data_IF_238490500154
#
_entry.id   IF_238490500154
#
_cell.length_a   1.000
_cell.length_b   1.000
_cell.length_c   1.000
_cell.angle_alpha   90.00
_cell.angle_beta   90.00
_cell.angle_gamma   90.00
#
_symmetry.space_group_name_H-M   'P 1'
#
loop_
_entity.id
_entity.type
_entity.pdbx_description
1 polymer ?
#
# COMPACT_ATOMS: atom_id res chain seq x y z
N UNK A 1 -11.82 23.25 -24.13
CA UNK A 1 -11.03 21.89 -23.62
C UNK A 1 -10.97 21.92 -22.42
N UNK A 2 -11.17 20.80 -21.68
CA UNK A 2 -10.78 20.43 -20.55
C UNK A 2 -9.13 20.03 -20.17
N UNK A 3 -8.24 20.88 -19.40
CA UNK A 3 -7.33 19.88 -19.41
C UNK A 3 -7.18 18.72 -18.68
N UNK A 4 -6.74 17.54 -19.11
CA UNK A 4 -6.36 16.33 -18.94
C UNK A 4 -5.65 16.11 -17.60
N UNK A 5 -5.71 15.48 -16.53
CA UNK A 5 -4.55 15.42 -15.54
C UNK A 5 -3.39 15.06 -16.37
N UNK A 6 -2.25 15.58 -16.04
CA UNK A 6 -1.34 15.15 -16.04
C UNK A 6 -0.06 15.34 -15.63
N UNK A 7 1.30 14.18 -15.38
CA UNK A 7 2.14 14.75 -14.10
C UNK A 7 2.91 16.14 -14.94
N UNK A 8 3.32 16.82 -13.63
CA UNK A 8 4.58 17.63 -14.43
C UNK A 8 5.81 17.16 -14.33
N UNK A 9 6.04 15.90 -13.15
CA UNK A 9 7.63 15.86 -14.05
C UNK A 9 7.11 14.06 -13.44
N UNK A 10 8.46 13.38 -14.14
CA UNK A 10 8.77 11.81 -14.40
C UNK A 10 9.27 11.58 -12.74
N UNK A 11 10.02 12.46 -11.98
CA UNK A 11 10.48 12.19 -10.63
C UNK A 11 8.71 12.23 -9.78
N UNK A 12 7.80 12.98 -10.30
CA UNK A 12 7.03 12.66 -9.22
C UNK A 12 5.86 12.06 -9.34
N UNK A 13 5.74 11.23 -10.93
CA UNK A 13 5.36 10.25 -11.02
C UNK A 13 5.76 8.97 -10.03
N UNK A 14 7.39 8.85 -10.36
CA UNK A 14 8.09 7.70 -9.36
C UNK A 14 7.84 8.15 -8.06
N UNK A 15 7.61 9.14 -7.20
CA UNK A 15 7.45 9.39 -5.91
C UNK A 15 6.09 8.79 -5.84
N UNK A 16 5.26 9.96 -6.40
CA UNK A 16 3.36 9.03 -6.17
C UNK A 16 3.33 7.46 -6.37
N UNK A 17 3.83 7.14 -7.33
CA UNK A 17 3.72 5.80 -7.26
C UNK A 17 4.55 4.43 -6.56
N UNK A 18 5.43 4.94 -6.06
CA UNK A 18 6.09 4.61 -5.03
C UNK A 18 5.57 4.55 -3.78
N UNK A 19 5.13 6.23 -3.05
CA UNK A 19 4.16 6.31 -1.96
C UNK A 19 2.60 5.82 -2.25
N UNK A 20 2.07 5.06 -3.73
CA UNK A 20 0.80 4.30 -3.68
C UNK A 20 1.70 2.83 -2.77
N UNK A 21 2.68 2.29 -3.70
CA UNK A 21 3.16 1.07 -3.00
C UNK A 21 3.37 1.15 -1.83
N UNK A 22 4.28 2.04 -1.52
CA UNK A 22 4.90 2.41 0.30
C UNK A 22 3.57 2.86 1.20
N UNK A 23 2.30 1.49 1.69
CA UNK A 23 1.87 2.22 2.49
C UNK A 23 1.59 1.65 3.57
N UNK A 24 0.72 1.34 4.11
CA UNK A 24 0.20 0.13 5.54
C UNK A 24 0.78 -1.26 5.15
N UNK A 25 0.79 -1.61 3.55
CA UNK A 25 1.41 -3.22 3.22
C UNK A 25 3.13 -3.23 3.47
N UNK A 26 3.88 -2.13 3.32
CA UNK A 26 5.50 -1.89 3.67
C UNK A 26 5.81 -1.94 4.87
N UNK A 27 4.93 -0.84 5.52
CA UNK A 27 5.52 -0.55 6.52
C UNK A 27 5.38 -0.89 8.01
N UNK A 28 3.86 -1.58 7.63
CA UNK A 28 3.05 -2.45 9.12
C UNK A 28 2.77 -3.66 8.70
N UNK A 29 2.28 -4.43 7.68
CA UNK A 29 1.77 -5.36 7.33
C UNK A 29 3.01 -6.51 7.27
N UNK A 30 4.34 -5.78 6.70
CA UNK A 30 5.48 -6.77 5.99
C UNK A 30 6.30 -6.87 7.53
N UNK A 31 7.06 -6.11 8.21
CA UNK A 31 7.40 -6.45 9.23
C UNK A 31 6.51 -7.46 10.21
N UNK A 32 5.20 -7.42 10.64
CA UNK A 32 5.01 -8.52 11.72
C UNK A 32 4.73 -9.83 11.02
N UNK A 33 4.03 -9.97 9.28
CA UNK A 33 4.19 -11.00 8.98
C UNK A 33 5.53 -11.77 8.84
N UNK A 34 6.75 -10.90 8.68
CA UNK A 34 8.27 -11.61 8.73
C UNK A 34 8.52 -12.00 9.85
N UNK A 35 8.21 -11.53 10.93
CA UNK A 35 8.21 -11.39 12.29
C UNK A 35 7.22 -12.47 12.87
N UNK A 36 6.16 -13.20 12.22
CA UNK A 36 5.42 -14.62 12.71
C UNK A 36 5.44 -15.86 11.27
N UNK A 37 6.70 -15.42 10.68
CA UNK A 37 6.51 -16.43 9.75
C UNK A 37 8.39 -16.53 9.40
N UNK A 38 9.04 -16.43 10.45
CA UNK A 38 10.37 -16.97 10.35
C UNK A 38 11.36 -15.91 9.47
N UNK A 39 11.17 -14.33 10.53
CA UNK A 39 12.54 -13.71 9.59
C UNK A 39 12.93 -13.41 8.36
N UNK A 40 14.14 -14.03 8.20
CA UNK A 40 15.12 -13.36 6.86
C UNK A 40 14.32 -14.56 6.01
N UNK A 41 14.01 -15.40 6.46
CA UNK A 41 13.29 -16.71 5.35
C UNK A 41 11.99 -15.72 4.87
N UNK A 42 11.54 -15.42 4.93
CA UNK A 42 10.38 -14.61 4.68
C UNK A 42 11.07 -13.64 4.17
N UNK A 43 11.48 -12.69 4.43
CA UNK A 43 12.48 -11.66 3.51
C UNK A 43 12.68 -12.23 2.16
N UNK A 44 13.25 -13.08 2.04
CA UNK A 44 14.31 -13.13 0.96
C UNK A 44 12.99 -14.01 -0.32
N UNK A 45 11.79 -14.42 0.50
CA UNK A 45 10.83 -15.37 -0.67
C UNK A 45 10.05 -13.83 -0.91
N UNK A 46 9.95 -12.73 0.11
CA UNK A 46 8.84 -11.78 -0.75
C UNK A 46 9.93 -10.76 -1.42
N UNK A 47 11.48 -10.64 -1.21
CA UNK A 47 12.37 -9.94 -2.21
C UNK A 47 12.65 -10.50 -3.51
N UNK A 48 12.44 -11.99 -3.64
CA UNK A 48 12.23 -12.48 -5.41
C UNK A 48 11.02 -12.85 -5.44
N UNK A 49 9.73 -12.83 -5.00
CA UNK A 49 8.67 -12.82 -5.35
C UNK A 49 8.25 -11.63 -5.80
N UNK A 50 8.62 -10.32 -5.42
CA UNK A 50 8.42 -8.71 -5.56
C UNK A 50 9.15 -8.53 -6.85
N UNK A 51 10.21 -9.15 -7.21
CA UNK A 51 10.72 -9.25 -8.54
C UNK A 51 9.99 -9.87 -9.73
N UNK A 52 10.17 -11.23 -9.64
CA UNK A 52 9.45 -12.08 -10.28
C UNK A 52 8.24 -11.82 -10.73
N UNK A 53 7.35 -11.46 -9.85
CA UNK A 53 5.80 -11.66 -9.99
C UNK A 53 5.38 -10.30 -10.00
N UNK A 54 5.39 -9.32 -9.26
CA UNK A 54 4.96 -8.12 -8.79
C UNK A 54 5.45 -7.38 -9.97
N UNK A 55 7.38 -6.84 -10.25
CA UNK A 55 7.86 -6.00 -11.28
C UNK A 55 6.90 -6.45 -12.61
N UNK A 56 6.88 -7.56 -13.20
CA UNK A 56 5.54 -8.17 -14.62
C UNK A 56 4.83 -7.74 -14.20
N UNK A 57 4.34 -7.49 -13.13
CA UNK A 57 2.62 -6.88 -13.28
C UNK A 57 2.30 -5.74 -13.12
N UNK A 58 3.06 -5.33 -12.40
CA UNK A 58 3.85 -3.63 -12.48
C UNK A 58 4.01 -2.97 -13.76
N UNK A 59 4.63 -3.56 -14.72
CA UNK A 59 4.78 -3.09 -16.23
C UNK A 59 3.55 -3.13 -16.65
N UNK A 60 2.87 -4.49 -16.72
CA UNK A 60 1.54 -4.82 -16.82
C UNK A 60 0.49 -3.56 -17.13
N UNK A 61 0.35 -3.22 -15.83
CA UNK A 61 -0.80 -2.12 -15.26
C UNK A 61 0.06 -0.86 -16.14
N UNK A 62 1.32 -0.42 -16.12
CA UNK A 62 1.86 0.71 -16.84
C UNK A 62 1.73 0.63 -18.02
N UNK A 63 1.89 -0.17 -18.54
CA UNK A 63 1.83 -0.37 -20.10
C UNK A 63 0.03 -0.27 -20.87
N UNK A 64 -0.58 -1.06 -19.83
CA UNK A 64 -2.11 -1.09 -20.29
C UNK A 64 -2.90 0.71 -19.81
N UNK A 65 -2.06 1.23 -18.82
CA UNK A 65 -2.58 2.78 -18.54
C UNK A 65 -2.21 3.28 -19.56
N UNK A 66 -0.87 3.43 -19.79
CA UNK A 66 -0.65 4.72 -20.78
C UNK A 66 -1.08 4.58 -22.04
N UNK A 67 -0.78 2.90 -22.65
CA UNK A 67 -1.19 2.89 -24.29
C UNK A 67 -3.32 3.28 -24.28
N UNK A 68 -3.83 2.93 -23.17
CA UNK A 68 -5.12 3.71 -23.28
C UNK A 68 -5.53 5.10 -22.91
N UNK A 69 -4.70 5.50 -21.76
CA UNK A 69 -4.98 7.32 -21.45
C UNK A 69 -6.24 7.43 -21.31
N UNK A 70 -6.66 6.88 -20.76
CA UNK A 70 -8.56 6.80 -20.11
C UNK A 70 -8.53 6.80 -18.54
N UNK A 71 -9.66 6.42 -18.28
CA UNK A 71 -9.75 6.09 -17.07
C UNK A 71 -9.57 4.51 -16.83
N UNK A 72 -9.55 3.90 -15.82
CA UNK A 72 -9.32 2.19 -15.40
C UNK A 72 -10.74 1.04 -16.05
N UNK A 73 -11.81 2.00 -15.69
CA UNK A 73 -12.90 1.39 -15.95
C UNK A 73 -13.36 0.74 -17.66
N UNK A 74 -12.48 1.92 -18.32
CA UNK A 74 -12.77 2.38 -19.78
C UNK A 74 -11.58 1.84 -20.31
N UNK A 75 -10.43 1.50 -19.86
CA UNK A 75 -9.14 1.09 -20.22
C UNK A 75 -9.05 -0.62 -21.32
N UNK A 76 -9.69 -1.48 -20.56
CA UNK A 76 -9.78 -3.08 -20.65
C UNK A 76 -10.66 -2.93 -21.93
N UNK A 77 -12.16 -2.21 -21.94
CA UNK A 77 -12.76 -2.45 -23.10
C UNK A 77 -12.03 -1.83 -24.22
N UNK A 78 -11.21 -0.84 -24.04
CA UNK A 78 -10.66 0.27 -25.17
C UNK A 78 -9.71 -0.85 -25.78
N UNK A 79 -9.04 -1.44 -24.82
CA UNK A 79 -7.45 -2.18 -25.47
C UNK A 79 -7.92 -3.62 -26.03
N UNK A 80 -8.93 -3.95 -25.52
CA UNK A 80 -9.88 -5.34 -25.85
C UNK A 80 -11.18 -5.06 -26.97
N UNK A 81 -11.18 -4.36 -27.53
CA UNK A 81 -12.44 -3.92 -28.27
C UNK A 81 -13.60 -4.98 -27.82
N UNK A 82 -13.65 -4.72 -26.70
CA UNK A 82 -14.55 -5.17 -26.05
C UNK A 82 -15.39 -4.83 -24.64
N UNK A 83 -16.18 -3.78 -24.74
CA UNK A 83 -16.96 -3.41 -23.21
C UNK A 83 -17.06 -4.26 -22.54
N UNK A 84 -17.54 -6.01 -22.27
CA UNK A 84 -17.09 -6.85 -21.54
C UNK A 84 -16.25 -6.35 -20.43
N UNK A 85 -14.83 -6.63 -20.95
CA UNK A 85 -13.40 -6.49 -20.27
C UNK A 85 -13.31 -5.39 -19.43
N UNK A 86 -14.65 -4.23 -19.57
CA UNK A 86 -14.52 -2.98 -18.29
C UNK A 86 -14.91 -3.98 -16.70
N UNK A 87 -15.24 -4.59 -16.56
CA UNK A 87 -16.08 -5.16 -15.75
C UNK A 87 -14.15 -5.03 -14.54
N UNK A 88 -12.81 -5.57 -15.28
CA UNK A 88 -11.67 -5.68 -14.31
C UNK A 88 -11.31 -4.32 -13.86
N UNK A 89 -11.53 -3.04 -14.81
CA UNK A 89 -11.49 -1.89 -14.09
C UNK A 89 -12.35 -1.76 -12.94
N UNK A 90 -13.30 -2.24 -13.37
CA UNK A 90 -14.89 -1.74 -11.93
C UNK A 90 -14.28 -2.76 -10.68
N UNK A 91 -13.29 -4.05 -11.00
CA UNK A 91 -13.13 -4.73 -9.76
C UNK A 91 -12.37 -3.63 -8.96
N UNK A 92 -11.22 -3.40 -10.27
CA UNK A 92 -10.25 -2.31 -9.45
C UNK A 92 -10.65 -0.96 -8.39
N UNK A 93 -11.67 0.20 -8.93
CA UNK A 93 -11.96 0.53 -8.67
C UNK A 93 -13.05 0.50 -7.36
N UNK A 94 -13.73 -0.54 -7.29
CA UNK A 94 -14.83 -1.13 -6.14
C UNK A 94 -13.69 -1.44 -5.11
N UNK A 95 -12.56 -2.33 -5.70
CA UNK A 95 -11.78 -2.70 -4.40
C UNK A 95 -11.44 -1.79 -3.51
N UNK A 96 -10.68 -0.63 -4.33
CA UNK A 96 -10.02 0.38 -3.65
C UNK A 96 -10.52 1.39 -3.50
N UNK A 97 -11.59 1.62 -3.15
CA UNK A 97 -13.49 2.60 -2.38
C UNK A 97 -13.42 1.48 -1.10
N UNK A 98 -13.51 0.01 -1.24
CA UNK A 98 -13.67 -0.44 -0.36
C UNK A 98 -12.53 -0.26 1.07
N UNK A 99 -11.08 -0.43 0.31
CA UNK A 99 -9.98 -0.06 0.39
C UNK A 99 -9.82 0.92 1.88
N UNK A 100 -10.16 2.10 1.29
CA UNK A 100 -10.03 3.54 1.53
C UNK A 100 -10.83 3.47 2.86
N UNK A 101 -12.30 2.90 2.61
CA UNK A 101 -13.39 3.12 3.71
C UNK A 101 -12.56 2.45 4.78
N UNK A 102 -11.90 1.20 5.16
CA UNK A 102 -11.44 0.72 6.68
C UNK A 102 -9.96 1.31 6.71
N UNK A 103 -9.57 1.42 5.46
CA UNK A 103 -7.91 2.25 5.84
C UNK A 103 -8.14 3.04 6.22
N UNK A 104 -8.84 4.51 6.18
CA UNK A 104 -9.26 5.96 6.85
C UNK A 104 -9.28 5.49 8.52
N UNK A 105 -9.87 4.44 8.90
CA UNK A 105 -9.91 4.08 10.32
C UNK A 105 -8.46 4.57 11.28
N UNK A 106 -8.04 3.40 10.28
CA UNK A 106 -6.04 3.50 10.35
C UNK A 106 -5.65 4.51 10.54
N UNK A 107 -5.59 5.25 9.48
CA UNK A 107 -4.82 7.05 9.43
C UNK A 107 -5.35 7.60 9.91
N UNK A 108 -7.19 7.52 10.94
CA UNK A 108 -7.47 8.41 11.69
C UNK A 108 -7.09 8.23 13.19
N UNK A 109 -6.54 6.44 13.44
CA UNK A 109 -5.80 6.43 14.74
C UNK A 109 -4.51 7.05 14.75
N UNK A 110 -3.89 7.16 13.56
CA UNK A 110 -2.52 7.37 13.81
C UNK A 110 -2.81 9.23 14.02
N UNK A 111 -3.73 9.56 13.67
CA UNK A 111 -3.67 11.17 13.72
C UNK A 111 -4.00 11.51 15.07
N UNK A 112 -4.60 10.42 16.36
CA UNK A 112 -5.17 10.57 17.51
C UNK A 112 -3.88 10.58 18.06
N UNK A 113 -3.07 9.12 18.28
CA UNK A 113 -2.07 9.06 18.56
C UNK A 113 -0.60 9.99 18.36
N UNK A 114 -0.71 10.52 17.36
CA UNK A 114 0.21 12.02 17.22
C UNK A 114 -0.25 13.47 17.81
N UNK A 115 -1.79 13.36 17.86
CA UNK A 115 -2.01 14.19 19.32
C UNK A 115 -1.94 14.20 20.60
N UNK A 116 -1.85 12.99 20.84
CA UNK A 116 -1.14 12.19 22.10
C UNK A 116 -0.27 12.77 22.86
N UNK A 117 0.52 12.22 21.79
CA UNK A 117 2.23 12.15 21.78
C UNK A 117 2.84 13.66 21.58
N UNK A 118 2.26 14.48 20.79
CA UNK A 118 2.54 15.95 20.90
C UNK A 118 2.23 16.32 22.78
N UNK A 119 1.04 16.23 23.04
CA UNK A 119 0.63 16.61 24.09
C UNK A 119 1.55 16.28 25.19
N UNK A 120 1.66 14.78 25.38
CA UNK A 120 2.85 14.29 26.34
C UNK A 120 4.33 14.91 25.72
N UNK A 121 4.72 15.71 24.98
CA UNK A 121 5.76 15.81 24.76
C UNK A 121 6.28 17.31 25.63
N UNK A 122 4.76 17.70 25.25
CA UNK A 122 4.57 19.23 26.43
C UNK A 122 4.15 19.37 28.07
N UNK A 123 4.56 17.99 28.29
CA UNK A 123 4.24 17.42 29.53
C UNK A 123 2.55 17.83 29.97
N UNK A 124 1.55 17.81 28.95
CA UNK A 124 -0.03 17.85 29.35
C UNK A 124 -0.38 16.94 29.59
N UNK A 125 0.17 15.78 30.62
CA UNK A 125 -0.59 14.51 30.56
C UNK A 125 0.39 13.57 30.04
N UNK A 126 0.12 12.65 30.41
CA UNK A 126 1.07 11.04 30.19
C UNK A 126 0.10 9.70 30.09
N UNK A 127 0.69 8.94 29.15
CA UNK A 127 -0.23 7.76 28.99
C UNK A 127 0.37 6.40 29.45
N UNK A 128 -0.14 5.97 30.94
CA UNK A 128 0.26 4.97 31.10
C UNK A 128 0.47 3.51 30.88
N UNK A 129 -1.05 2.93 30.63
CA UNK A 129 -1.42 2.12 29.88
C UNK A 129 -1.64 2.07 27.99
N UNK A 130 -0.51 1.78 26.98
CA UNK A 130 -1.22 1.82 25.95
C UNK A 130 -2.12 0.91 25.66
N UNK A 131 -2.46 -0.23 26.03
CA UNK A 131 -3.64 -1.02 25.75
C UNK A 131 -4.85 -0.76 26.29
N UNK A 132 -4.54 -0.31 27.28
CA UNK A 132 -6.02 0.46 27.90
C UNK A 132 -6.56 1.96 27.10
N UNK A 133 -5.19 2.84 26.82
CA UNK A 133 -5.55 4.03 25.74
C UNK A 133 -6.07 3.83 24.28
N UNK A 134 -5.49 2.60 23.39
CA UNK A 134 -5.79 1.95 22.41
C UNK A 134 -7.41 1.63 22.67
N UNK A 135 -7.72 0.66 23.69
CA UNK A 135 -9.16 -0.21 23.66
C UNK A 135 -10.21 1.35 23.77
N UNK A 136 -9.77 2.77 25.16
CA UNK A 136 -10.35 3.63 25.19
C UNK A 136 -10.85 4.40 23.70
N UNK A 137 -9.90 4.79 22.51
CA UNK A 137 -9.77 4.86 21.27
C UNK A 137 -10.81 4.17 20.37
N UNK A 138 -10.63 2.65 20.11
CA UNK A 138 -11.33 2.07 19.34
C UNK A 138 -12.97 1.91 19.66
N UNK A 139 -12.68 2.20 21.14
CA UNK A 139 -14.36 1.88 22.06
C UNK A 139 -15.24 2.72 21.55
N UNK A 140 -14.40 3.79 21.48
CA UNK A 140 -15.01 5.30 21.66
C UNK A 140 -15.75 5.75 20.36
N UNK A 141 -16.86 5.54 19.72
CA UNK A 141 -17.54 6.41 18.46
C UNK A 141 -17.15 7.53 18.28
N UNK A 142 -17.38 8.70 19.02
CA UNK A 142 -16.92 10.28 18.28
C UNK A 142 -15.22 10.08 18.52
N UNK A 143 -14.45 9.71 18.99
CA UNK A 143 -13.30 9.57 18.41
C UNK A 143 -13.07 8.99 17.33
N UNK A 144 -13.69 7.60 17.24
CA UNK A 144 -13.47 6.95 15.72
C UNK A 144 -13.82 7.32 14.52
N UNK A 145 -15.38 7.87 14.75
CA UNK A 145 -15.58 8.48 13.58
C UNK A 145 -14.72 10.23 13.33
N UNK A 146 -14.54 11.00 14.40
CA UNK A 146 -14.05 12.18 14.34
C UNK A 146 -12.42 11.91 13.63
N UNK A 147 -12.00 11.17 13.55
CA UNK A 147 -10.66 10.36 13.64
C UNK A 147 -10.58 10.12 11.88
N UNK A 148 -11.15 9.11 11.41
CA UNK A 148 -11.91 8.12 10.85
C UNK A 148 -11.78 10.20 9.35
N UNK A 149 -12.94 10.67 9.94
CA UNK A 149 -13.30 12.08 9.22
C UNK A 149 -12.35 13.06 9.10
N UNK A 150 -11.65 13.10 10.08
CA UNK A 150 -10.07 14.33 9.99
C UNK A 150 -9.41 13.48 8.84
N UNK A 151 -9.35 12.28 9.02
CA UNK A 151 -8.33 11.36 8.02
C UNK A 151 -8.90 11.75 5.97
N UNK A 152 -9.91 11.13 6.27
CA UNK A 152 -10.90 11.32 4.91
C UNK A 152 -10.93 12.75 4.60
N UNK A 153 -11.23 14.01 5.08
CA UNK A 153 -10.76 15.61 5.06
C UNK A 153 -9.21 15.94 4.14
N UNK A 154 -8.38 15.24 5.00
CA UNK A 154 -7.05 15.49 4.17
C UNK A 154 -6.85 15.01 3.10
N UNK A 155 -7.01 13.38 2.76
CA UNK A 155 -7.26 13.09 1.31
C UNK A 155 -8.20 14.04 0.36
N UNK A 156 -9.54 14.50 0.60
CA UNK A 156 -10.29 15.00 -0.12
C UNK A 156 -9.54 16.68 -0.80
N UNK A 157 -8.88 16.89 0.94
CA UNK A 157 -8.15 18.15 0.42
C UNK A 157 -7.08 18.09 -0.75
N UNK A 158 -6.39 16.94 -0.64
CA UNK A 158 -4.83 16.81 -1.70
C UNK A 158 -5.50 16.36 -2.77
N UNK A 159 -6.52 15.42 -2.98
CA UNK A 159 -7.32 15.16 -4.25
C UNK A 159 -7.77 16.05 -4.74
N UNK A 160 -8.87 17.15 -4.80
CA UNK A 160 -9.05 18.43 -4.69
C UNK A 160 -8.43 18.92 -5.86
N UNK A 161 -7.26 19.12 -5.15
CA UNK A 161 -6.26 20.40 -5.90
C UNK A 161 -5.50 19.75 -7.07
N UNK A 162 -5.78 18.56 -7.57
CA UNK A 162 -5.30 17.73 -9.07
C UNK A 162 -4.26 16.59 -8.76
N UNK A 163 -3.86 16.67 -9.72
CA UNK A 163 -2.34 15.34 -9.48
C UNK A 163 -1.25 16.03 -9.58
N UNK A 164 -1.34 17.31 -10.38
CA UNK A 164 0.50 18.05 -9.87
C UNK A 164 0.37 19.38 -8.88
N UNK A 165 -0.90 20.17 -8.57
CA UNK A 165 -0.39 20.77 -7.49
C UNK A 165 -0.86 19.91 -6.07
N UNK A 166 -1.84 18.80 -6.09
CA UNK A 166 -1.82 18.05 -4.68
C UNK A 166 -1.25 16.95 -4.52
N UNK A 167 -1.26 15.63 -5.07
CA UNK A 167 -1.11 14.74 -5.55
C UNK A 167 0.67 14.22 -5.91
N UNK A 168 1.26 15.21 -6.64
CA UNK A 168 2.50 15.08 -6.77
C UNK A 168 3.34 15.78 -6.19
N UNK A 169 2.71 17.02 -5.95
CA UNK A 169 3.79 18.45 -4.69
C UNK A 169 3.17 17.80 -3.54
N UNK A 170 2.57 16.47 -2.63
CA UNK A 170 2.81 15.88 -1.56
C UNK A 170 3.78 15.07 -1.62
N UNK A 171 3.65 14.16 -2.61
CA UNK A 171 4.56 12.68 -2.56
C UNK A 171 6.31 13.63 -2.76
N UNK A 172 6.27 14.16 -2.97
CA UNK A 172 7.30 15.20 -3.40
C UNK A 172 8.19 15.59 -2.00
N UNK A 173 7.06 15.63 -0.85
CA UNK A 173 7.32 16.30 0.32
C UNK A 173 7.21 15.00 1.35
N UNK A 174 6.27 14.44 1.05
CA UNK A 174 6.26 13.12 2.13
C UNK A 174 7.41 11.88 2.06
N UNK A 175 7.60 11.78 0.82
CA UNK A 175 8.84 10.57 0.20
C UNK A 175 10.06 10.87 0.33
N UNK A 176 10.67 11.72 0.87
CA UNK A 176 11.90 12.28 1.15
C UNK A 176 12.24 12.27 2.54
N UNK A 177 10.79 13.02 3.38
CA UNK A 177 11.09 12.88 4.62
C UNK A 177 10.88 11.74 5.40
N UNK A 178 9.86 10.45 4.81
CA UNK A 178 10.03 9.28 5.37
C UNK A 178 10.97 8.40 4.90
N UNK A 179 11.98 8.80 4.42
CA UNK A 179 13.34 8.34 4.25
C UNK A 179 14.45 8.57 4.56
N UNK A 180 14.20 10.15 4.98
CA UNK A 180 14.98 10.65 6.23
C UNK A 180 14.81 10.35 7.75
N UNK A 181 13.30 10.01 7.88
CA UNK A 181 13.05 9.61 9.19
C UNK A 181 13.19 8.35 9.42
N UNK A 182 13.03 7.31 8.66
CA UNK A 182 13.84 6.00 9.06
C UNK A 182 14.78 6.08 9.23
N UNK A 183 15.69 7.00 8.22
CA UNK A 183 17.32 6.46 8.24
C UNK A 183 18.09 7.35 10.29
N UNK A 184 17.52 8.13 10.87
CA UNK A 184 17.42 8.57 12.35
C UNK A 184 16.43 7.34 12.97
N UNK A 185 15.27 6.67 12.85
CA UNK A 185 14.90 5.33 13.82
C UNK A 185 15.90 4.42 13.69
N UNK A 186 16.28 4.15 12.56
CA UNK A 186 17.07 2.61 12.46
C UNK A 186 18.44 2.97 12.88
N UNK A 187 19.17 4.29 13.24
CA UNK A 187 20.41 4.95 13.07
C UNK A 187 19.95 4.58 14.87
N UNK A 188 18.88 4.86 15.35
CA UNK A 188 18.42 5.11 17.01
C UNK A 188 18.62 2.98 17.58
N UNK A 189 17.45 2.68 16.43
CA UNK A 189 16.98 0.97 16.65
C UNK A 189 18.71 0.55 16.80
N UNK A 190 19.55 0.37 15.89
CA UNK A 190 21.08 -0.16 16.00
C UNK A 190 21.57 0.25 17.21
N UNK A 191 21.67 1.48 17.25
CA UNK A 191 22.25 2.33 18.89
C UNK A 191 22.27 1.14 20.52
N UNK A 192 20.96 0.59 20.19
CA UNK A 192 20.32 -0.15 21.72
C UNK A 192 21.06 -1.47 21.98
N UNK A 193 21.42 -1.75 23.25
CA UNK A 193 21.77 -3.14 23.48
C UNK A 193 21.56 -4.36 22.60
N UNK A 194 21.89 -5.50 22.10
CA UNK A 194 21.36 -6.64 21.55
C UNK A 194 20.89 -6.08 20.34
N UNK A 195 20.53 -4.88 20.03
CA UNK A 195 20.24 -4.69 18.49
C UNK A 195 20.64 -5.89 17.29
N UNK A 196 21.65 -6.39 17.28
CA UNK A 196 22.21 -6.87 16.22
C UNK A 196 21.77 -8.42 16.25
N UNK A 197 21.44 -8.66 17.11
CA UNK A 197 20.22 -10.09 17.23
C UNK A 197 19.01 -10.03 16.68
N UNK A 198 18.40 -8.77 16.72
CA UNK A 198 17.37 -8.48 15.42
C UNK A 198 17.64 -8.37 14.02
N UNK A 199 18.40 -7.54 14.11
CA UNK A 199 19.18 -7.59 12.50
C UNK A 199 19.43 -9.35 12.13
N UNK A 200 20.17 -9.85 12.84
CA UNK A 200 20.20 -11.44 12.36
C UNK A 200 19.15 -11.65 12.50
N UNK A 201 18.39 -11.53 12.86
CA UNK A 201 16.96 -12.31 13.00
C UNK A 201 16.41 -12.30 11.50
N UNK A 202 16.19 -10.59 10.96
CA UNK A 202 15.53 -10.59 10.18
C UNK A 202 16.28 -10.57 8.94
N UNK A 203 17.42 -10.20 8.53
CA UNK A 203 18.20 -10.29 7.39
C UNK A 203 19.02 -11.75 6.97
N UNK A 204 19.24 -12.62 8.42
CA UNK A 204 19.40 -13.94 8.09
C UNK A 204 18.92 -14.85 7.96
N UNK A 205 18.84 -15.37 6.79
CA UNK A 205 17.60 -16.75 5.90
C UNK A 205 17.60 -18.03 6.67
N UNK A 206 16.65 -17.87 7.30
CA UNK A 206 16.95 -19.48 7.80
C UNK A 206 15.09 -20.31 7.38
N UNK A 207 15.21 -21.04 6.63
CA UNK A 207 14.11 -21.41 6.01
C UNK A 207 13.83 -22.41 6.89
N UNK A 208 14.24 -22.94 8.54
CA UNK A 208 13.50 -23.82 8.97
C UNK A 208 12.53 -23.63 9.94
N UNK A 209 12.51 -22.22 9.68
CA UNK A 209 11.12 -21.77 10.24
C UNK A 209 9.56 -21.14 9.63
N UNK A 210 10.19 -21.27 8.09
CA UNK A 210 9.41 -20.93 7.34
C UNK A 210 8.28 -21.71 7.00
N UNK A 211 6.86 -21.55 7.22
CA UNK A 211 6.05 -22.76 6.94
C UNK A 211 5.45 -22.93 5.40
N UNK A 212 4.72 -23.45 5.19
CA UNK A 212 4.03 -23.40 3.86
C UNK A 212 2.83 -22.20 3.78
N UNK A 213 2.43 -21.60 4.59
CA UNK A 213 1.82 -20.84 5.00
C UNK A 213 2.58 -19.29 5.02
N UNK A 214 3.58 -19.31 5.49
CA UNK A 214 4.82 -18.08 5.73
C UNK A 214 5.22 -18.18 4.08
N UNK A 215 5.13 -19.28 3.26
CA UNK A 215 5.56 -18.99 1.68
C UNK A 215 4.72 -18.11 0.75
N UNK A 216 3.42 -18.89 1.40
CA UNK A 216 2.22 -18.42 0.02
C UNK A 216 1.76 -16.35 1.25
N UNK A 217 1.98 -16.28 2.29
CA UNK A 217 1.76 -15.32 2.79
C UNK A 217 3.25 -14.22 2.02
N UNK A 218 4.18 -14.62 1.85
CA UNK A 218 5.54 -14.11 1.37
C UNK A 218 5.08 -13.29 -0.37
N UNK A 219 4.59 -14.48 -0.91
CA UNK A 219 4.03 -14.25 -2.19
C UNK A 219 2.76 -13.38 -2.24
N UNK A 220 1.38 -13.23 -1.84
CA UNK A 220 0.30 -12.64 -1.66
C UNK A 220 0.95 -11.00 -0.76
N UNK A 221 1.98 -10.90 0.34
CA UNK A 221 2.45 -9.85 0.68
C UNK A 221 3.20 -8.94 -0.89
N UNK A 222 3.62 -9.46 -1.61
CA UNK A 222 4.51 -9.17 -2.90
C UNK A 222 3.55 -8.55 -3.80
N UNK A 223 1.85 -8.85 -3.65
CA UNK A 223 1.32 -8.08 -4.62
C UNK A 223 0.55 -7.29 -3.56
N UNK A 224 0.29 -6.80 -2.76
CA UNK A 224 -0.05 -5.78 -1.92
C UNK A 224 0.77 -4.83 -1.26
N UNK A 225 2.24 -5.37 -1.39
CA UNK A 225 3.10 -4.30 -1.22
C UNK A 225 3.42 -3.03 -2.41
N UNK A 226 2.71 -3.38 -3.45
CA UNK A 226 2.78 -2.96 -4.73
C UNK A 226 2.08 -2.02 -5.11
N UNK A 227 0.90 -2.54 -4.81
CA UNK A 227 -0.76 -2.41 -4.77
C UNK A 227 -1.69 -2.50 -6.41
N UNK A 228 -0.90 -4.11 -7.00
CA UNK A 228 -0.91 -4.55 -8.02
C UNK A 228 -2.92 -4.90 -8.19
N UNK A 229 -3.10 -5.53 -8.48
CA UNK A 229 -4.75 -5.94 -9.19
C UNK A 229 -5.90 -4.83 -8.94
N UNK A 230 -5.24 -3.76 -8.42
CA UNK A 230 -6.30 -2.78 -8.63
C UNK A 230 -6.51 -1.63 -9.40
N UNK A 231 -5.81 -1.75 -9.89
CA UNK A 231 -5.88 -0.71 -11.37
C UNK A 231 -5.34 0.28 -10.71
N UNK A 232 -4.51 0.85 -9.85
CA UNK A 232 -3.64 1.63 -9.39
C UNK A 232 -2.64 2.29 -10.46
N UNK A 233 -1.46 1.41 -10.67
CA UNK A 233 -1.02 1.67 -11.01
C UNK A 233 -0.81 1.97 -12.58
N UNK A 234 -2.01 1.47 -12.93
CA UNK A 234 -2.74 1.70 -14.22
C UNK A 234 -3.28 2.92 -14.71
N UNK A 235 -4.01 3.32 -13.25
CA UNK A 235 -4.35 4.98 -13.29
C UNK A 235 -3.39 6.03 -13.35
N UNK A 236 -2.03 5.66 -12.76
CA UNK A 236 -0.94 6.64 -12.53
C UNK A 236 -0.61 6.80 -14.10
N UNK A 237 -0.15 5.35 -14.89
CA UNK A 237 0.66 5.64 -15.71
C UNK A 237 -0.31 6.43 -17.04
N UNK A 238 -1.69 6.40 -16.99
CA UNK A 238 -2.63 6.64 -18.19
C UNK A 238 -2.55 8.43 -17.68
N UNK A 239 -1.66 9.14 -17.08
CA UNK A 239 -1.39 10.33 -17.10
C UNK A 239 -0.11 10.79 -17.47
N UNK A 240 0.79 9.85 -18.06
CA UNK A 240 2.08 9.76 -17.84
C UNK A 240 2.33 10.01 -19.38
N UNK A 241 3.03 10.84 -19.97
CA UNK A 241 3.48 10.95 -21.65
C UNK A 241 4.27 9.97 -21.93
N UNK A 242 4.25 9.89 -23.25
CA UNK A 242 5.26 8.63 -24.46
C UNK A 242 6.50 8.74 -24.06
N UNK A 243 6.97 9.94 -23.65
CA UNK A 243 8.74 9.87 -23.64
C UNK A 243 9.38 9.45 -22.27
N UNK A 244 8.00 9.06 -21.53
CA UNK A 244 9.10 8.34 -20.37
C UNK A 244 9.18 6.84 -20.20
N UNK A 245 10.20 6.78 -19.88
CA UNK A 245 10.41 4.82 -19.76
C UNK A 245 9.70 4.22 -18.94
N UNK A 246 8.75 3.27 -19.02
CA UNK A 246 8.11 2.41 -17.66
C UNK A 246 8.98 1.47 -17.35
N UNK A 247 9.89 0.84 -17.95
CA UNK A 247 11.09 -0.17 -17.46
C UNK A 247 12.01 0.37 -16.49
N UNK A 248 12.36 1.68 -16.79
CA UNK A 248 13.06 2.43 -15.43
C UNK A 248 11.74 2.89 -14.52
N UNK A 249 11.03 3.60 -14.82
CA UNK A 249 10.39 3.84 -13.60
C UNK A 249 9.87 2.51 -12.47
N UNK A 250 9.75 1.59 -13.64
CA UNK A 250 8.77 0.49 -12.57
C UNK A 250 10.25 0.18 -11.76
N UNK A 251 11.34 -0.02 -12.57
CA UNK A 251 12.57 -0.42 -11.31
C UNK A 251 12.91 0.48 -10.35
N UNK A 252 12.33 1.48 -10.37
CA UNK A 252 12.89 2.74 -9.22
C UNK A 252 11.87 2.54 -8.50
N UNK A 253 10.54 2.49 -8.88
CA UNK A 253 9.45 2.27 -7.90
C UNK A 253 9.59 0.77 -7.13
N UNK A 254 10.11 -0.24 -7.95
CA UNK A 254 10.14 -1.82 -6.64
C UNK A 254 11.27 -1.30 -6.25
N UNK A 255 12.22 -1.06 -6.17
CA UNK A 255 13.25 -0.31 -5.78
C UNK A 255 13.63 0.14 -4.38
N UNK A 256 12.58 1.25 -4.32
CA UNK A 256 11.58 2.40 -3.38
C UNK A 256 11.29 1.65 -2.02
N UNK A 257 10.14 0.59 -3.22
CA UNK A 257 9.16 -0.05 -2.34
C UNK A 257 10.15 -1.44 -1.19
N UNK A 258 11.15 -2.32 -1.84
CA UNK A 258 12.02 -2.96 -1.15
C UNK A 258 13.00 -2.10 0.01
N UNK A 259 13.21 -1.19 -0.76
CA UNK A 259 14.27 -0.01 0.45
C UNK A 259 13.89 -0.15 1.49
N UNK A 260 11.98 0.51 1.12
CA UNK A 260 11.22 0.69 2.77
C UNK A 260 11.31 -0.33 3.22
N UNK A 261 10.38 -1.53 3.18
CA UNK A 261 9.96 -2.97 3.31
C UNK A 261 11.88 -2.88 4.31
N UNK A 262 12.63 -3.16 3.43
CA UNK A 262 13.77 -3.64 4.74
C UNK A 262 14.10 -2.34 5.56
N UNK A 263 14.13 -1.49 5.83
CA UNK A 263 14.17 -0.10 6.34
C UNK A 263 13.43 -0.16 7.62
N UNK A 264 11.71 -0.09 7.54
CA UNK A 264 10.78 -0.96 8.53
C UNK A 264 11.49 -1.66 9.39
N UNK A 265 12.14 -3.65 8.73
CA UNK A 265 12.03 -4.49 9.28
C UNK A 265 13.55 -3.73 10.14
N UNK A 266 14.50 -3.37 9.28
CA UNK A 266 15.98 -2.49 10.61
C UNK A 266 15.47 -1.84 11.60
N UNK A 267 14.18 -0.85 11.34
CA UNK A 267 13.71 -0.05 12.50
C UNK A 267 13.16 -0.48 13.67
N UNK A 268 12.25 -1.57 13.10
CA UNK A 268 11.50 -2.51 14.11
C UNK A 268 12.47 -3.63 14.97
N UNK A 269 12.72 -4.41 14.23
CA UNK A 269 13.85 -5.65 14.98
C UNK A 269 14.52 -5.57 15.71
N UNK A 270 15.60 -4.39 15.33
CA UNK A 270 16.33 -4.57 16.71
C UNK A 270 16.28 -3.93 17.84
N UNK A 271 15.27 -2.76 17.95
CA UNK A 271 14.14 -2.65 18.81
C UNK A 271 13.94 -3.42 19.46
N UNK A 272 13.18 -4.41 18.91
CA UNK A 272 12.46 -5.27 19.55
C UNK A 272 13.00 -6.27 20.18
N UNK A 273 14.25 -6.58 19.38
CA UNK A 273 15.34 -7.71 20.32
C UNK A 273 15.82 -6.62 22.03
N UNK A 274 16.25 -5.54 21.92
CA UNK A 274 17.10 -5.34 22.28
C UNK A 274 16.06 -5.15 23.83
N UNK A 275 15.06 -5.14 23.67
CA UNK A 275 13.75 -4.88 24.86
C UNK A 275 13.09 -6.46 25.11
N UNK A 276 13.44 -7.59 24.25
CA UNK A 276 12.68 -9.25 24.05
C UNK A 276 11.27 -8.76 24.41
N UNK A 277 10.90 -8.14 23.16
CA UNK A 277 9.47 -7.67 23.26
C UNK A 277 8.66 -9.22 21.80
N UNK A 278 8.27 -9.37 22.14
CA UNK A 278 7.34 -10.50 20.77
C UNK A 278 6.60 -9.67 20.25
N UNK A 279 6.89 -9.80 18.75
CA UNK A 279 5.51 -9.18 18.01
C UNK A 279 4.01 -9.85 18.01
N UNK A 280 3.35 -9.09 18.23
CA UNK A 280 1.87 -9.77 18.34
C UNK A 280 1.02 -8.72 17.06
N UNK A 281 0.47 -9.88 16.32
CA UNK A 281 -0.18 -9.33 14.95
C UNK A 281 -0.43 -8.40 15.04
N UNK A 282 -1.08 -7.59 13.93
CA UNK A 282 -2.09 -6.55 13.46
C UNK A 282 -1.67 -5.33 14.07
N UNK A 283 -3.35 -4.63 14.24
CA UNK A 283 -2.72 -3.30 15.21
C UNK A 283 -2.44 -3.07 16.06
N UNK A 284 -2.55 -3.96 16.86
CA UNK A 284 -1.57 -4.25 18.61
C UNK A 284 0.27 -3.71 18.37
N UNK A 285 0.77 -3.94 17.07
CA UNK A 285 2.35 -3.89 17.01
C UNK A 285 2.56 -2.13 17.06
N UNK A 286 1.33 -1.91 16.06
CA UNK A 286 1.93 -0.09 16.13
C UNK A 286 1.55 0.67 16.90
N UNK A 287 0.60 0.33 17.88
CA UNK A 287 -0.41 1.16 18.91
C UNK A 287 -0.78 0.44 20.30
N UNK A 288 0.26 -0.23 20.68
CA UNK A 288 0.37 -0.99 21.65
C UNK A 288 1.80 -1.51 21.64
N UNK A 289 2.84 -2.26 21.00
CA UNK A 289 3.95 -2.84 21.33
C UNK A 289 4.82 -1.40 21.22
N UNK A 290 4.69 -1.06 19.58
CA UNK A 290 5.90 0.10 19.58
C UNK A 290 5.63 1.22 20.66
N UNK A 291 4.68 1.73 21.21
CA UNK A 291 5.07 2.85 21.81
C UNK A 291 5.46 2.44 22.99
N UNK A 292 5.19 1.40 23.46
CA UNK A 292 5.78 0.54 25.26
C UNK A 292 7.01 1.11 24.75
N UNK A 293 7.89 0.38 23.42
CA UNK A 293 8.69 0.22 23.02
C UNK A 293 9.85 1.47 23.30
N UNK A 294 9.40 2.42 22.50
CA UNK A 294 9.66 3.73 22.50
C UNK A 294 9.44 4.57 24.10
N UNK A 295 8.73 4.25 24.97
CA UNK A 295 8.73 4.66 25.84
C UNK A 295 10.33 3.77 27.10
N UNK A 296 10.52 2.99 26.72
CA UNK A 296 11.57 2.39 27.32
C UNK A 296 12.83 3.36 26.97
N UNK A 297 13.09 3.90 25.60
CA UNK A 297 14.33 4.40 25.49
C UNK A 297 14.19 5.86 25.70
N UNK A 298 15.24 6.71 26.22
CA UNK A 298 15.82 7.59 26.09
C UNK A 298 15.50 8.79 24.96
N UNK A 299 14.61 9.49 24.91
CA UNK A 299 13.95 11.00 24.02
C UNK A 299 12.44 9.88 23.41
N UNK A 300 12.18 8.78 23.91
CA UNK A 300 11.35 7.71 23.26
C UNK A 300 9.90 8.25 22.76
N UNK A 301 9.44 9.28 23.20
CA UNK A 301 8.22 10.13 22.79
C UNK A 301 8.90 10.67 21.74
N UNK A 302 9.86 11.45 21.07
CA UNK A 302 10.59 12.13 20.07
C UNK A 302 10.51 10.46 19.23
N UNK A 303 11.18 10.10 19.18
CA UNK A 303 11.19 9.16 18.19
C UNK A 303 9.56 8.24 17.31
N UNK A 304 8.84 7.83 18.57
CA UNK A 304 7.72 7.28 18.40
C UNK A 304 6.47 8.36 17.62
N UNK A 305 6.70 9.78 17.92
CA UNK A 305 6.13 10.79 17.19
C UNK A 305 7.06 11.01 15.97
N UNK A 306 8.52 10.92 15.68
CA UNK A 306 8.78 10.80 14.17
C UNK A 306 8.38 9.62 13.39
N UNK A 307 8.97 8.02 14.25
CA UNK A 307 7.84 6.94 13.78
C UNK A 307 6.11 7.06 13.14
N UNK A 308 5.24 7.43 14.22
CA UNK A 308 4.26 8.24 13.75
C UNK A 308 3.76 9.04 12.38
N UNK A 309 4.81 10.08 12.51
CA UNK A 309 5.05 10.59 11.03
C UNK A 309 5.32 10.35 9.96
N UNK A 310 6.15 9.09 10.17
CA UNK A 310 6.38 8.64 8.65
C UNK A 310 5.15 7.48 8.37
N UNK A 311 4.53 6.83 9.64
CA UNK A 311 3.87 6.18 9.26
C UNK A 311 2.51 7.28 8.57
N UNK A 312 2.05 7.89 8.94
CA UNK A 312 0.98 8.89 8.55
C UNK A 312 1.60 9.79 6.87
N UNK A 313 2.81 10.08 6.56
CA UNK A 313 3.32 9.86 5.48
C UNK A 313 2.99 8.76 4.40
N UNK A 314 3.57 7.60 4.57
CA UNK A 314 2.76 6.07 3.88
C UNK A 314 1.73 6.34 4.04
N UNK A 315 0.82 6.54 4.89
CA UNK A 315 -1.03 6.27 5.06
C UNK A 315 -1.22 7.03 4.03
N UNK A 316 -0.87 8.25 4.02
CA UNK A 316 -1.72 9.23 3.02
C UNK A 316 -1.40 8.86 1.46
N UNK A 317 0.31 8.37 1.34
CA UNK A 317 0.60 8.76 -0.34
C UNK A 317 -0.46 7.73 -0.34
N UNK A 318 -0.50 6.38 0.14
CA UNK A 318 -1.48 5.50 -0.30
C UNK A 318 -3.02 6.18 -0.17
N UNK A 319 -3.35 6.15 0.52
CA UNK A 319 -4.95 6.71 0.49
C UNK A 319 -5.21 7.88 -0.63
N UNK A 320 -4.38 8.86 -0.69
CA UNK A 320 -4.96 9.64 -1.55
C UNK A 320 -4.82 9.04 -3.26
N UNK A 321 -4.38 7.84 -3.03
CA UNK A 321 -4.43 7.17 -4.89
C UNK A 321 -5.78 6.25 -4.22
N UNK A 322 -5.88 6.11 -3.77
CA UNK A 322 -6.97 5.27 -3.47
C UNK A 322 -8.26 5.76 -4.19
N UNK A 323 -8.77 7.55 -3.55
CA UNK A 323 -9.60 8.27 -4.06
C UNK A 323 -9.17 8.92 -5.15
N UNK A 324 -8.49 9.00 -5.54
CA UNK A 324 -7.46 9.71 -7.04
C UNK A 324 -8.44 8.35 -7.79
N UNK A 325 -8.27 7.51 -7.95
CA UNK A 325 -8.83 6.53 -8.91
C UNK A 325 -10.01 6.61 -9.26
N UNK A 326 -11.09 6.61 -8.28
CA UNK A 326 -12.35 6.35 -7.91
C UNK A 326 -12.82 7.82 -8.33
N UNK A 327 -11.80 9.09 -8.18
CA UNK A 327 -12.30 10.60 -8.58
C UNK A 327 -12.09 10.87 -10.55
N UNK A 328 -10.83 9.59 -10.71
CA UNK A 328 -10.55 10.12 -11.85
C UNK A 328 -11.30 9.00 -13.20
N UNK A 329 -11.92 8.14 -12.22
CA UNK A 329 -12.80 6.85 -13.27
C UNK A 329 -13.94 7.55 -13.52
N UNK A 330 -14.58 8.42 -12.67
CA UNK A 330 -15.77 9.23 -12.26
C UNK A 330 -15.97 10.75 -13.60
N UNK A 331 -14.80 11.31 -13.06
CA UNK A 331 -14.89 12.41 -13.81
C UNK A 331 -13.99 12.44 -15.41
N UNK A 332 -13.49 11.19 -16.01
CA UNK A 332 -12.75 10.53 -17.19
C UNK A 332 -11.96 11.81 -17.09
N UNK A 333 -11.07 11.67 -15.88
CA UNK A 333 -9.55 12.87 -16.12
C UNK A 333 -9.74 14.23 -16.06
N UNK A 334 -10.92 14.53 -15.99
CA UNK A 334 -11.81 16.18 -15.96
C UNK A 334 -11.17 16.62 -14.70
N UNK A 335 -10.37 17.54 -15.08
CA UNK A 335 -10.02 18.94 -13.99
C UNK A 335 -11.05 19.87 -12.85
N UNK A 336 -11.71 19.75 -13.84
CA UNK A 336 -12.76 21.03 -13.57
C UNK A 336 -13.53 20.37 -12.35
N UNK A 337 -14.26 18.91 -12.71
CA UNK A 337 -15.16 18.24 -11.96
C UNK A 337 -14.39 17.93 -10.52
N UNK A 338 -13.17 17.90 -10.32
CA UNK A 338 -12.39 16.95 -9.17
C UNK A 338 -12.64 17.12 -7.96
N UNK A 339 -12.77 18.58 -7.97
CA UNK A 339 -12.89 19.03 -6.28
C UNK A 339 -14.55 18.84 -5.79
N UNK A 340 -15.58 18.98 -6.82
CA UNK A 340 -17.05 18.20 -6.53
C UNK A 340 -16.52 16.59 -5.95
N UNK A 341 -16.11 15.97 -7.12
CA UNK A 341 -16.33 14.21 -7.15
C UNK A 341 -15.25 13.79 -5.71
N UNK A 342 -14.32 14.22 -5.86
CA UNK A 342 -13.03 14.13 -4.19
C UNK A 342 -13.99 14.21 -2.96
N UNK A 343 -14.94 15.58 -3.14
CA UNK A 343 -16.14 15.48 -1.72
C UNK A 343 -16.98 14.55 -1.73
N UNK A 344 -17.66 14.37 -2.64
CA UNK A 344 -18.41 13.28 -2.72
C UNK A 344 -18.23 11.74 -2.52
N UNK A 345 -17.25 11.89 -3.13
CA UNK A 345 -16.78 9.97 -3.16
C UNK A 345 -16.20 9.85 -1.72
N UNK A 346 -15.24 11.02 -1.07
CA UNK A 346 -14.36 11.27 0.34
C UNK A 346 -15.95 10.88 1.49
N UNK A 347 -17.04 11.50 1.21
CA UNK A 347 -18.03 11.23 1.89
C UNK A 347 -18.48 9.97 1.72
N UNK A 348 -19.13 9.70 0.77
CA UNK A 348 -19.17 8.36 0.20
C UNK A 348 -18.44 7.37 1.19
N UNK A 349 -16.95 7.29 0.83
CA UNK A 349 -16.14 6.41 1.74
C UNK A 349 -16.27 6.16 3.42
N UNK A 350 -16.23 7.67 3.60
CA UNK A 350 -16.33 7.55 5.31
C UNK A 350 -17.73 6.97 5.71
N UNK A 351 -18.77 7.38 5.15
CA UNK A 351 -20.33 6.28 5.48
C UNK A 351 -20.29 4.79 5.20
N UNK A 352 -19.79 4.93 4.15
CA UNK A 352 -19.51 3.20 4.03
C UNK A 352 -18.53 2.94 5.01
N UNK A 353 -17.33 3.20 5.79
CA UNK A 353 -16.04 3.46 6.50
C UNK A 353 -17.07 3.05 7.97
N UNK A 354 -18.05 3.61 8.05
CA UNK A 354 -18.59 3.71 9.84
C UNK A 354 -18.53 2.09 10.57
N UNK A 355 -19.41 1.57 9.62
CA UNK A 355 -19.41 -0.07 10.38
C UNK A 355 -17.70 -0.32 10.57
N UNK A 356 -16.76 -0.12 9.54
CA UNK A 356 -15.29 -0.48 9.97
C UNK A 356 -14.63 0.29 11.56
N UNK A 357 -14.81 1.61 11.76
CA UNK A 357 -14.56 2.71 12.63
C UNK A 357 -15.57 1.81 13.55
N UNK A 358 -16.75 1.76 13.65
CA UNK A 358 -17.02 1.22 15.00
C UNK A 358 -17.23 -0.55 15.38
N UNK A 359 -16.54 -1.20 14.54
CA UNK A 359 -15.76 -2.38 14.96
C UNK A 359 -15.49 -3.11 15.58
N UNK A 360 -14.53 -2.24 16.64
CA UNK A 360 -14.02 -2.84 18.01
C UNK A 360 -14.54 -2.54 18.88
N UNK A 361 -15.96 -1.27 18.92
CA UNK A 361 -16.57 -0.52 19.87
C UNK A 361 -17.99 -1.20 20.05
N UNK A 362 -18.77 -0.35 19.66
CA UNK A 362 -20.63 -0.17 19.18
C UNK A 362 -20.82 -1.80 18.39
N UNK A 363 -20.65 -1.87 17.69
CA UNK A 363 -20.17 -2.65 16.88
C UNK A 363 -19.57 -4.43 16.66
N UNK A 364 -18.53 -4.22 18.04
CA UNK A 364 -18.00 -5.28 18.45
C UNK A 364 -18.58 -7.00 18.36
N UNK A 365 -19.46 -6.78 18.88
CA UNK A 365 -20.26 -8.14 18.57
C UNK A 365 -21.31 -8.61 16.93
N UNK A 366 -20.59 -7.65 16.08
CA UNK A 366 -21.29 -7.98 14.35
C UNK A 366 -20.24 -8.48 14.29
N UNK A 367 -20.55 -9.49 13.79
CA UNK A 367 -19.79 -10.34 13.10
C UNK A 367 -20.08 -10.98 11.77
N UNK A 368 -19.41 -11.03 10.28
CA UNK A 368 -19.43 -11.47 9.31
C UNK A 368 -18.78 -12.71 8.78
N UNK A 369 -19.07 -13.52 8.97
CA UNK A 369 -18.15 -14.62 8.82
C UNK A 369 -17.65 -15.06 9.96
N UNK A 370 -17.67 -14.96 10.95
CA UNK A 370 -17.05 -15.00 12.14
C UNK A 370 -15.81 -13.85 12.27
N UNK A 371 -15.93 -12.78 11.53
CA UNK A 371 -14.68 -11.92 11.31
C UNK A 371 -15.53 -10.53 11.91
N UNK A 372 -14.88 -9.46 12.16
CA UNK A 372 -15.60 -8.14 12.80
C UNK A 372 -15.62 -7.29 11.48
N UNK A 373 -16.31 -6.41 11.21
CA UNK A 373 -16.81 -5.77 9.87
C UNK A 373 -15.76 -5.18 9.25
N UNK A 374 -14.86 -4.76 9.82
CA UNK A 374 -12.96 -4.06 9.52
C UNK A 374 -12.39 -5.04 8.71
N UNK A 375 -11.93 -6.24 9.99
CA UNK A 375 -11.28 -7.25 9.50
C UNK A 375 -11.74 -8.40 8.03
N UNK A 376 -13.45 -8.47 7.58
CA UNK A 376 -14.13 -8.48 6.90
C UNK A 376 -13.88 -8.08 5.51
N UNK A 377 -14.02 -6.75 5.38
CA UNK A 377 -13.46 -5.56 4.40
C UNK A 377 -12.22 -6.24 4.26
N UNK A 378 -11.54 -6.30 5.26
CA UNK A 378 -9.70 -6.24 5.05
C UNK A 378 -9.28 -7.30 4.13
N UNK A 379 -10.41 -8.70 4.49
CA UNK A 379 -10.47 -9.84 3.94
C UNK A 379 -10.62 -10.08 2.75
N UNK A 380 -11.91 -9.22 2.02
CA UNK A 380 -12.04 -9.05 1.23
C UNK A 380 -11.68 -8.60 -0.23
N UNK A 381 -10.86 -7.57 0.46
CA UNK A 381 -10.03 -6.79 -0.81
C UNK A 381 -8.73 -7.24 -0.59
N UNK A 382 -8.07 -7.59 0.41
CA UNK A 382 -6.78 -8.31 0.37
C UNK A 382 -6.96 -9.76 -0.39
N UNK A 383 -7.79 -10.57 0.11
CA UNK A 383 -7.27 -11.83 0.37
C UNK A 383 -8.10 -12.28 -1.07
N UNK A 384 -9.55 -11.52 -1.48
CA UNK A 384 -9.93 -11.87 -3.12
C UNK A 384 -10.44 -11.14 -4.01
N UNK A 385 -10.30 -9.82 -3.82
CA UNK A 385 -10.41 -8.96 -4.60
C UNK A 385 -8.93 -8.30 -5.33
N UNK A 386 -8.15 -8.44 -5.02
CA UNK A 386 -6.78 -7.82 -4.93
C UNK A 386 -6.17 -8.92 -5.94
N UNK A 387 -6.22 -10.26 -5.41
CA UNK A 387 -5.75 -11.49 -6.25
C UNK A 387 -6.36 -11.37 -7.47
N UNK A 388 -7.94 -11.61 -7.41
CA UNK A 388 -8.48 -11.90 -8.68
C UNK A 388 -8.25 -10.47 -9.77
N UNK A 389 -8.20 -9.57 -9.04
CA UNK A 389 -7.34 -8.51 -10.09
C UNK A 389 -6.56 -8.58 -10.97
N UNK A 390 -5.68 -9.27 -9.82
CA UNK A 390 -4.41 -9.69 -10.07
C UNK A 390 -4.61 -10.52 -11.19
N UNK A 391 -5.08 -11.12 -11.18
CA UNK A 391 -5.01 -12.26 -12.36
C UNK A 391 -6.24 -11.89 -13.73
N UNK A 392 -7.12 -11.66 -13.32
CA UNK A 392 -7.84 -10.61 -14.75
C UNK A 392 -6.15 -9.91 -15.50
N UNK A 393 -5.96 -8.90 -14.67
CA UNK A 393 -4.71 -8.24 -15.69
C UNK A 393 -4.05 -9.20 -16.26
N UNK A 394 -3.30 -9.92 -15.30
CA UNK A 394 -2.24 -11.18 -15.92
C UNK A 394 -2.88 -11.66 -17.73
N UNK A 395 -3.72 -12.40 -17.07
CA UNK A 395 -4.75 -13.21 -18.49
C UNK A 395 -4.62 -11.56 -19.03
N UNK A 396 -5.41 -10.86 -19.24
CA UNK A 396 -5.70 -10.02 -19.92
C UNK A 396 -4.54 -9.50 -20.62
N UNK A 397 -3.31 -8.55 -20.16
CA UNK A 397 -2.00 -8.59 -20.83
C UNK A 397 -1.69 -9.85 -21.11
N UNK A 398 -1.56 -11.21 -20.93
CA UNK A 398 -1.15 -12.37 -21.74
C UNK A 398 -1.90 -12.64 -23.21
N UNK A 399 -2.98 -12.52 -22.88
CA UNK A 399 -3.38 -13.05 -23.90
C UNK A 399 -4.86 -12.40 -24.81
N UNK A 400 -4.94 -11.14 -24.38
CA UNK A 400 -6.07 -9.86 -25.39
C UNK A 400 -4.94 -9.13 -25.59
N UNK A 401 -3.99 -8.07 -24.88
CA UNK A 401 -3.80 -6.97 -24.60
C UNK A 401 -2.48 -7.19 -26.21
N UNK A 402 -2.85 -6.03 -27.49
CA UNK A 402 -1.90 -6.55 -28.29
C UNK A 402 -0.30 -6.11 -28.57
N UNK A 403 0.33 -7.75 -28.40
CA UNK A 403 2.16 -7.74 -28.42
C UNK A 403 2.49 -6.23 -28.87
N UNK A 404 2.52 -5.89 -29.71
CA UNK A 404 2.90 -4.82 -30.49
C UNK A 404 3.01 -3.54 -29.93
N UNK A 405 1.79 -3.63 -29.38
CA UNK A 405 1.85 -2.16 -28.07
C UNK A 405 2.37 -2.49 -26.80
N UNK A 406 2.63 -3.64 -26.42
CA UNK A 406 3.16 -3.98 -25.49
C UNK A 406 4.67 -3.65 -25.42
N UNK A 407 5.41 -4.20 -26.63
CA UNK A 407 6.60 -3.67 -27.06
C UNK A 407 7.20 -2.45 -27.37
N UNK A 408 6.60 -1.48 -27.74
CA UNK A 408 6.61 -0.35 -28.03
C UNK A 408 6.46 0.49 -26.61
N UNK A 409 5.42 0.43 -25.79
CA UNK A 409 5.32 0.62 -24.18
C UNK A 409 6.41 0.57 -23.84
N UNK A 410 6.95 -0.64 -23.92
CA UNK A 410 8.05 -1.19 -22.98
C UNK A 410 9.34 -0.64 -23.13
N UNK A 411 9.60 -0.15 -24.61
CA UNK A 411 10.89 -0.18 -25.64
C UNK A 411 11.48 -1.51 -25.52
N UNK A 412 10.74 -2.17 -25.79
CA UNK A 412 11.27 -3.80 -25.50
C UNK A 412 11.39 -4.37 -27.44
N UNK A 413 11.60 -3.50 -28.61
CA UNK A 413 11.22 -3.65 -30.33
C UNK A 413 12.46 -3.84 -30.40
N UNK A 414 13.39 -3.00 -29.79
CA UNK A 414 14.39 -2.42 -30.71
C UNK A 414 15.66 -3.28 -30.97
N UNK A 415 15.40 -4.41 -30.13
CA UNK A 415 16.86 -5.47 -30.39
C UNK A 415 16.56 -6.98 -30.16
N UNK A 416 17.09 -7.86 -30.21
CA UNK A 416 16.84 -8.97 -30.89
C UNK A 416 16.93 -9.54 -28.87
N UNK A 417 17.90 -9.30 -28.20
CA UNK A 417 17.78 -9.77 -26.68
C UNK A 417 16.63 -9.01 -25.63
N UNK A 418 16.16 -7.62 -26.33
CA UNK A 418 15.16 -6.75 -25.53
C UNK A 418 13.98 -7.85 -26.08
N UNK A 419 13.63 -8.31 -27.39
CA UNK A 419 13.05 -9.22 -27.63
C UNK A 419 12.74 -10.81 -26.83
N UNK A 420 13.68 -11.30 -26.77
CA UNK A 420 13.87 -12.32 -25.44
C UNK A 420 13.40 -11.68 -24.74
N UNK A 421 13.88 -10.63 -23.52
CA UNK A 421 13.32 -10.27 -22.19
C UNK A 421 11.13 -10.11 -22.54
N UNK A 422 11.00 -9.59 -23.71
CA UNK A 422 9.51 -9.43 -23.45
C UNK A 422 9.26 -10.58 -23.57
N UNK A 423 9.17 -11.98 -24.47
CA UNK A 423 8.98 -13.33 -24.73
C UNK A 423 8.84 -13.95 -23.32
N UNK A 424 9.40 -13.85 -22.22
CA UNK A 424 9.94 -14.10 -20.63
C UNK A 424 8.99 -13.33 -19.91
N UNK A 425 8.88 -12.28 -20.15
CA UNK A 425 7.75 -10.95 -19.40
C UNK A 425 6.60 -11.67 -19.91
N UNK A 426 5.78 -11.83 -21.11
CA UNK A 426 4.93 -12.74 -21.50
C UNK A 426 4.76 -14.27 -21.00
N UNK A 427 5.72 -14.90 -21.17
CA UNK A 427 5.16 -16.02 -20.52
C UNK A 427 5.07 -15.99 -18.86
N UNK A 428 5.80 -15.19 -17.70
CA UNK A 428 5.28 -15.31 -17.00
C UNK A 428 4.04 -14.51 -16.48
N UNK A 429 3.55 -13.28 -17.36
CA UNK A 429 1.87 -13.38 -17.38
C UNK A 429 0.89 -14.39 -18.09
N UNK A 430 1.55 -15.04 -18.59
CA UNK A 430 0.76 -16.13 -19.61
C UNK A 430 0.79 -17.42 -18.42
N UNK A 431 1.50 -18.20 -17.72
CA UNK A 431 1.17 -19.14 -17.04
C UNK A 431 2.10 -19.10 -15.75
N UNK A 432 3.44 -18.42 -15.22
CA UNK A 432 3.63 -18.70 -13.99
C UNK A 432 2.96 -17.85 -12.64
N UNK A 433 2.57 -16.75 -13.50
CA UNK A 433 1.88 -15.47 -12.44
C UNK A 433 0.54 -15.75 -12.33
N UNK A 434 -0.19 -16.42 -12.98
CA UNK A 434 -1.68 -16.93 -13.15
C UNK A 434 -1.81 -18.15 -12.35
N UNK A 435 -0.36 -19.03 -12.28
CA UNK A 435 -0.42 -20.19 -11.30
C UNK A 435 -0.34 -20.16 -9.99
N UNK A 436 0.37 -18.93 -9.77
CA UNK A 436 0.94 -18.77 -8.43
C UNK A 436 0.08 -18.04 -7.57
N UNK A 437 -1.27 -16.86 -8.62
CA UNK A 437 -2.20 -16.20 -7.85
C UNK A 437 -3.34 -17.21 -7.38
N UNK A 438 -3.19 -18.29 -8.42
CA UNK A 438 -4.75 -19.56 -8.07
C UNK A 438 -4.45 -19.81 -6.90
N UNK A 439 -3.10 -20.67 -6.66
CA UNK A 439 -2.28 -21.63 -5.55
C UNK A 439 -2.39 -20.85 -4.32
N UNK A 440 -2.27 -19.30 -4.62
CA UNK A 440 -1.82 -18.34 -2.93
C UNK A 440 -3.70 -18.02 -2.80
N UNK A 441 -4.78 -18.37 -4.04
CA UNK A 441 -5.99 -17.66 -3.69
C UNK A 441 -6.48 -19.03 -3.14
N UNK A 442 -6.51 -19.84 -3.57
CA UNK A 442 -7.24 -21.50 -2.74
C UNK A 442 -6.33 -21.69 -1.48
N UNK A 443 -5.38 -21.28 -1.23
CA UNK A 443 -4.74 -22.01 0.43
C UNK A 443 -5.39 -20.68 1.07
N UNK A 444 -5.91 -19.64 1.26
CA UNK A 444 -6.33 -19.09 1.99
C UNK A 444 -8.12 -19.51 2.24
N UNK A 445 -8.31 -20.39 1.73
CA UNK A 445 -9.76 -21.22 1.97
C UNK A 445 -9.43 -22.91 2.62
N UNK A 446 -8.18 -23.08 2.80
CA UNK A 446 -7.47 -24.48 3.30
C UNK A 446 -7.45 -24.19 4.97
#
# INVERSE_FOLDING_TARGET
>A
MSEKSQWGSKLGFILASAGSAIGLGSVWKFPYMTAANGGGGFLLVFLISTILIGFPLLLAEFALGRSAGVSAIKTFGKLGNNNKYNFIGWIGAFALFILLSFYSVIGGWILVYLGIEFRKLFQLGGTGDYAQLFTSIISNPAIALGAQAAFILLNIFIVSRGVQKGIERASKVMMPLLFIIFVVIIGRSLSLPNAMEGVLYFLKPDFSKLTSAGLLYALGQSFFALSLGVTAMLTYASYLDKKSNLVQSGISIVAMNISVSIMAGLAIFPAMSAFNIQSEGGPSLLFIVLPQLFDKMPFGTIFYILFLLLFLFATVTSSVVMLEINVGNITNQDNSKRAKWSAILGILTFVFGIPSALSYGVMADVHIFGKTFFDAMDFLVSNLLMPFGALCLSLFTGYIFKKALAMEELHLDERAWKQGLFQVWLFLLRFIIPIIIIVVFIAQFM
#
